data_IF_246687178143
#
_entry.id   IF_246687178143
#
_cell.length_a   1.000
_cell.length_b   1.000
_cell.length_c   1.000
_cell.angle_alpha   90.00
_cell.angle_beta   90.00
_cell.angle_gamma   90.00
#
_symmetry.space_group_name_H-M   'P 1'
#
loop_
_entity.id
_entity.type
_entity.pdbx_description
1 polymer ?
#
# COMPACT_ATOMS: atom_id res chain seq x y z
N UNK A 1 3.40 1.60 15.98
CA UNK A 1 2.46 2.25 14.93
C UNK A 1 0.61 2.09 15.59
N UNK A 2 0.45 2.70 16.60
CA UNK A 2 -0.55 2.70 17.45
C UNK A 2 -0.59 3.31 18.48
N UNK A 3 -1.53 3.78 19.08
CA UNK A 3 -1.80 4.47 20.38
C UNK A 3 -1.90 6.31 20.20
N UNK A 4 -1.00 6.87 19.20
CA UNK A 4 -1.15 8.23 19.40
C UNK A 4 -2.62 8.87 19.09
N UNK A 5 -3.55 7.74 18.78
CA UNK A 5 -5.11 8.22 18.43
C UNK A 5 -5.99 7.98 19.59
N UNK A 6 -5.56 7.92 21.10
CA UNK A 6 -6.12 7.18 22.18
C UNK A 6 -5.70 8.14 23.27
N UNK A 7 -6.97 8.91 23.49
CA UNK A 7 -6.97 10.00 24.72
C UNK A 7 -6.97 9.67 26.03
N UNK A 8 -6.93 8.66 26.49
CA UNK A 8 -6.77 7.86 27.74
C UNK A 8 -6.12 6.93 27.88
N UNK A 9 -5.13 6.68 27.27
CA UNK A 9 -4.14 6.17 27.27
C UNK A 9 -3.32 5.66 28.77
N UNK A 10 -3.40 4.46 29.32
CA UNK A 10 -2.64 4.39 31.02
C UNK A 10 -1.13 4.97 31.09
N UNK A 11 -1.19 5.78 32.29
CA UNK A 11 0.53 6.02 32.12
C UNK A 11 1.79 5.40 31.77
N UNK A 12 0.98 3.92 32.20
CA UNK A 12 2.48 3.21 32.03
C UNK A 12 2.62 2.32 30.73
N UNK A 13 1.89 2.84 29.54
CA UNK A 13 1.74 2.28 28.26
C UNK A 13 2.84 3.08 27.46
N UNK A 14 3.95 2.41 26.94
CA UNK A 14 4.59 3.14 25.95
C UNK A 14 3.87 3.27 24.15
N UNK A 15 3.97 4.43 23.80
CA UNK A 15 3.36 4.83 22.41
C UNK A 15 4.88 4.80 21.48
N UNK A 16 4.89 4.15 19.98
CA UNK A 16 5.32 4.39 19.48
C UNK A 16 5.12 4.48 18.18
N UNK A 17 4.98 5.64 17.44
CA UNK A 17 3.99 5.58 16.72
C UNK A 17 3.97 7.42 16.19
N UNK A 18 3.48 7.16 14.49
CA UNK A 18 3.69 8.68 13.59
C UNK A 18 2.82 9.64 13.28
N UNK A 19 1.17 8.64 13.72
CA UNK A 19 0.18 9.10 13.11
C UNK A 19 -0.32 10.49 14.47
N UNK A 20 -1.08 11.35 13.68
CA UNK A 20 -1.44 12.70 14.79
C UNK A 20 -1.62 12.09 16.64
N UNK A 21 -0.72 12.72 17.54
CA UNK A 21 -1.27 12.32 18.87
C UNK A 21 -2.32 13.49 19.39
N UNK A 22 -3.33 12.49 19.71
CA UNK A 22 -4.38 13.21 20.39
C UNK A 22 -4.02 13.56 21.88
N UNK A 23 -3.23 12.72 22.94
CA UNK A 23 -2.68 12.64 23.74
C UNK A 23 -1.29 12.80 23.95
N UNK A 24 -0.81 13.42 24.65
CA UNK A 24 0.89 13.42 25.34
C UNK A 24 1.21 12.83 26.49
N UNK A 25 2.32 11.75 26.72
CA UNK A 25 2.44 11.37 27.66
C UNK A 25 3.88 10.88 28.10
N UNK A 26 4.54 10.29 29.27
CA UNK A 26 6.31 10.61 29.68
C UNK A 26 6.81 9.39 28.47
N UNK A 27 5.61 8.30 27.95
CA UNK A 27 6.11 7.36 27.34
C UNK A 27 5.77 7.23 25.75
N UNK A 28 5.44 8.47 24.83
CA UNK A 28 5.21 8.99 23.73
C UNK A 28 6.54 9.57 22.66
N UNK A 29 6.43 8.31 22.06
CA UNK A 29 7.83 7.96 21.21
C UNK A 29 7.04 8.43 19.79
N UNK A 30 6.86 10.01 19.44
CA UNK A 30 6.18 10.72 18.26
C UNK A 30 7.02 11.53 17.30
N UNK A 31 7.61 11.38 15.95
CA UNK A 31 8.26 12.38 15.68
C UNK A 31 7.72 13.71 15.45
N UNK A 32 6.19 13.35 15.54
CA UNK A 32 5.34 14.93 15.39
C UNK A 32 5.59 15.83 16.43
N UNK A 33 5.70 15.74 18.15
CA UNK A 33 5.95 15.87 19.00
C UNK A 33 7.53 16.12 19.23
N UNK A 34 8.60 15.95 18.40
CA UNK A 34 9.22 16.41 17.92
C UNK A 34 10.15 17.41 16.63
N UNK A 35 8.44 17.92 16.13
CA UNK A 35 8.15 18.81 15.38
C UNK A 35 8.94 18.06 13.49
N UNK A 36 9.25 16.82 13.84
CA UNK A 36 9.15 15.84 12.42
C UNK A 36 8.03 15.67 11.82
N UNK A 37 7.62 15.76 10.84
CA UNK A 37 6.73 15.35 9.66
C UNK A 37 6.81 13.66 9.67
N UNK A 38 5.51 13.55 10.36
CA UNK A 38 4.94 12.04 10.89
C UNK A 38 4.53 11.53 9.53
N UNK A 39 4.36 11.90 8.04
CA UNK A 39 3.24 11.59 7.19
C UNK A 39 4.62 11.60 5.91
N UNK A 40 5.52 12.03 6.18
CA UNK A 40 6.17 12.33 5.32
C UNK A 40 7.90 11.86 5.38
N UNK A 41 8.45 11.90 6.61
CA UNK A 41 9.72 12.04 7.01
C UNK A 41 10.48 10.92 8.42
N UNK A 42 9.35 10.35 8.75
CA UNK A 42 9.60 9.39 9.72
C UNK A 42 8.55 8.45 9.91
N UNK A 43 8.56 7.17 9.27
CA UNK A 43 7.59 6.12 9.70
C UNK A 43 7.36 6.08 11.18
N UNK A 44 6.43 4.75 11.47
CA UNK A 44 6.63 3.89 12.51
C UNK A 44 7.49 2.73 13.06
N UNK A 45 8.23 2.62 11.79
CA UNK A 45 9.19 1.74 11.98
C UNK A 45 10.39 2.52 11.84
N UNK A 46 11.06 3.50 11.41
CA UNK A 46 12.12 4.53 11.83
C UNK A 46 11.58 4.77 13.27
N UNK A 47 10.72 5.23 13.84
CA UNK A 47 10.44 5.81 15.06
C UNK A 47 11.01 4.42 16.02
N UNK A 48 9.90 3.01 15.96
CA UNK A 48 10.84 1.98 16.05
C UNK A 48 12.32 1.71 16.34
N UNK A 49 13.02 1.77 15.45
CA UNK A 49 14.20 1.81 14.94
C UNK A 49 15.01 2.43 16.14
N UNK A 50 14.31 3.65 16.15
CA UNK A 50 15.54 4.75 17.37
C UNK A 50 14.63 4.21 18.58
N UNK A 51 14.02 3.92 18.54
CA UNK A 51 13.76 3.61 20.05
C UNK A 51 14.77 1.65 20.35
N UNK A 52 15.04 1.44 19.49
CA UNK A 52 16.09 0.14 19.31
C UNK A 52 17.33 0.39 19.61
N UNK A 53 17.79 1.50 18.61
CA UNK A 53 19.01 2.01 19.08
C UNK A 53 19.28 2.52 20.83
N UNK A 54 18.48 3.32 20.84
CA UNK A 54 18.77 3.55 22.70
C UNK A 54 18.62 1.94 23.52
N UNK A 55 18.61 0.91 22.98
CA UNK A 55 18.25 -0.55 24.05
C UNK A 55 19.57 -1.10 23.66
N UNK A 56 20.00 -0.75 22.57
CA UNK A 56 21.37 -1.55 22.14
C UNK A 56 22.01 -1.43 21.04
N UNK A 57 22.97 -1.94 20.49
CA UNK A 57 23.32 -1.95 18.90
C UNK A 57 22.49 -2.86 17.76
N UNK A 58 21.65 -2.14 17.65
CA UNK A 58 20.08 -2.22 16.69
C UNK A 58 20.53 -2.03 15.39
N UNK A 59 21.90 -1.35 14.82
CA UNK A 59 21.89 -1.16 13.65
C UNK A 59 21.48 -1.68 12.30
N UNK A 60 21.74 -3.18 12.51
CA UNK A 60 21.54 -4.36 11.78
C UNK A 60 19.65 -4.24 11.42
N UNK A 61 18.80 -3.83 12.47
CA UNK A 61 17.51 -3.33 12.07
C UNK A 61 17.01 -2.13 10.80
N UNK A 62 17.91 -1.10 10.82
CA UNK A 62 17.89 -0.45 9.72
C UNK A 62 17.45 -0.72 8.47
N UNK A 63 17.74 -2.19 7.53
CA UNK A 63 16.74 -2.59 6.65
C UNK A 63 15.56 -2.70 6.83
N UNK A 64 14.98 -3.31 8.37
CA UNK A 64 13.18 -3.23 8.00
C UNK A 64 12.49 -1.83 8.32
N UNK A 65 13.31 -0.66 8.28
CA UNK A 65 12.82 0.47 8.13
C UNK A 65 12.25 0.81 6.97
N UNK A 66 12.92 -0.34 5.74
CA UNK A 66 13.08 0.31 4.41
C UNK A 66 11.40 0.02 3.84
N UNK A 67 11.02 -1.22 4.29
CA UNK A 67 9.52 -2.05 4.02
C UNK A 67 8.78 -1.16 5.30
N UNK A 68 8.61 -0.59 5.97
CA UNK A 68 8.05 0.38 6.50
C UNK A 68 7.89 2.22 6.39
N UNK A 69 8.92 2.39 5.31
CA UNK A 69 8.56 3.74 4.89
C UNK A 69 8.10 3.59 2.85
N UNK A 70 8.23 2.42 2.32
CA UNK A 70 7.68 2.23 1.13
C UNK A 70 5.94 1.75 1.71
N UNK A 71 5.63 1.05 2.68
CA UNK A 71 4.06 0.53 3.30
C UNK A 71 3.31 1.98 3.10
N UNK A 72 4.11 2.68 3.82
CA UNK A 72 3.03 3.96 4.07
C UNK A 72 3.45 5.18 3.26
N UNK A 73 3.95 4.35 2.42
CA UNK A 73 4.12 5.56 0.85
C UNK A 73 4.97 7.14 1.25
N UNK A 74 6.15 6.55 2.49
CA UNK A 74 6.89 7.93 2.76
C UNK A 74 8.11 7.74 2.10
N UNK A 75 8.44 9.09 2.19
CA UNK A 75 9.61 9.86 1.15
C UNK A 75 11.26 9.43 2.02
N UNK A 76 11.57 9.12 1.08
CA UNK A 76 13.17 8.73 1.57
C UNK A 76 13.88 10.28 1.88
N UNK A 77 13.34 11.06 2.91
CA UNK A 77 13.46 12.54 3.57
C UNK A 77 13.94 12.39 4.74
N UNK A 78 14.21 13.56 5.59
CA UNK A 78 14.53 13.40 6.72
C UNK A 78 15.31 12.71 7.54
N UNK A 79 14.40 12.35 8.66
CA UNK A 79 14.65 11.01 9.25
C UNK A 79 14.83 9.80 8.75
N UNK A 80 13.94 9.33 7.84
CA UNK A 80 13.76 8.36 7.23
C UNK A 80 15.13 8.40 6.50
N UNK A 81 16.05 9.68 5.46
CA UNK A 81 16.84 9.31 4.45
C UNK A 81 18.28 9.28 5.58
N UNK A 82 18.00 10.01 7.05
CA UNK A 82 19.52 9.73 7.65
C UNK A 82 19.54 7.54 7.91
N UNK A 83 18.55 7.53 8.45
CA UNK A 83 18.44 5.78 8.80
C UNK A 83 19.01 5.32 7.39
N UNK A 84 18.22 5.51 6.72
CA UNK A 84 18.72 5.21 4.87
C UNK A 84 20.42 4.97 4.79
N UNK A 85 20.53 6.39 4.43
CA UNK A 85 22.08 6.77 4.97
C UNK A 85 23.24 6.03 5.80
N UNK A 86 22.85 5.91 6.86
CA UNK A 86 23.17 4.86 8.24
C UNK A 86 23.69 3.16 7.68
N UNK A 87 22.25 2.87 6.73
CA UNK A 87 22.11 1.62 6.55
C UNK A 87 23.06 0.80 5.59
N UNK A 88 23.30 1.84 4.25
CA UNK A 88 24.24 1.95 3.37
C UNK A 88 25.58 2.14 3.46
N UNK A 89 26.03 3.10 5.03
CA UNK A 89 27.08 3.40 5.09
C UNK A 89 27.64 1.79 6.10
N UNK A 90 26.64 1.47 6.66
CA UNK A 90 26.73 -0.19 7.06
C UNK A 90 26.89 -1.33 6.19
N UNK A 91 26.53 -0.96 5.21
CA UNK A 91 26.31 -2.47 4.39
C UNK A 91 25.21 -3.12 4.78
N UNK A 92 24.32 -2.38 4.99
CA UNK A 92 22.86 -2.98 5.33
C UNK A 92 21.83 -3.35 4.36
N UNK A 93 22.02 -1.94 3.51
CA UNK A 93 20.82 -1.82 2.53
C UNK A 93 21.81 -1.57 1.42
N UNK A 94 21.32 -2.37 0.27
CA UNK A 94 22.04 -1.59 -1.29
C UNK A 94 21.39 -1.52 -2.01
N UNK A 95 21.53 0.28 -2.52
CA UNK A 95 20.69 0.77 -3.80
C UNK A 95 20.96 0.63 -5.01
N UNK A 96 19.98 0.32 -6.02
CA UNK A 96 19.89 0.06 -7.42
C UNK A 96 18.53 0.80 -7.87
N UNK A 97 18.54 0.79 -9.06
CA UNK A 97 17.73 0.50 -9.99
C UNK A 97 17.22 -0.16 -10.57
N UNK A 98 15.93 0.02 -10.93
CA UNK A 98 15.22 -1.63 -11.87
C UNK A 98 13.74 -1.67 -11.64
N UNK A 99 12.67 -2.81 -11.78
CA UNK A 99 11.66 -2.76 -11.92
C UNK A 99 11.25 -3.00 -10.39
N UNK A 100 10.05 -2.06 -9.84
CA UNK A 100 10.04 -1.74 -8.77
C UNK A 100 8.98 -3.11 -8.32
N UNK A 101 8.28 -4.00 -9.28
CA UNK A 101 7.25 -4.27 -8.95
C UNK A 101 7.67 -5.69 -7.65
N UNK A 102 7.32 -5.97 -7.32
CA UNK A 102 7.28 -7.51 -6.49
C UNK A 102 6.85 -9.04 -6.69
N UNK A 103 8.02 -9.87 -6.69
CA UNK A 103 7.94 -11.10 -7.08
C UNK A 103 8.57 -11.65 -6.65
N UNK A 104 9.14 -13.38 -7.18
CA UNK A 104 10.42 -14.11 -6.91
C UNK A 104 10.78 -14.22 -8.29
N UNK A 105 10.14 -13.93 -9.37
CA UNK A 105 10.89 -13.94 -10.52
C UNK A 105 9.73 -12.97 -11.77
N UNK A 106 10.66 -12.39 -12.80
CA UNK A 106 10.18 -11.74 -13.77
C UNK A 106 8.75 -12.13 -14.06
N UNK A 107 7.85 -13.39 -14.47
CA UNK A 107 6.92 -12.93 -14.54
C UNK A 107 5.60 -12.79 -13.78
N UNK A 108 6.28 -13.65 -12.26
CA UNK A 108 5.51 -13.29 -11.20
C UNK A 108 5.30 -11.69 -10.54
N UNK A 109 6.51 -11.02 -11.05
CA UNK A 109 6.37 -9.61 -10.38
C UNK A 109 5.50 -8.91 -11.22
N UNK A 110 5.09 -9.01 -12.87
CA UNK A 110 4.28 -8.27 -13.46
C UNK A 110 2.71 -9.49 -13.19
N UNK A 111 2.97 -10.53 -12.40
CA UNK A 111 1.49 -11.32 -12.84
C UNK A 111 0.66 -10.36 -11.60
N UNK A 112 1.52 -10.17 -10.77
CA UNK A 112 0.93 -9.75 -8.82
C UNK A 112 0.83 -8.13 -8.90
N UNK A 113 0.85 -7.58 -10.39
CA UNK A 113 1.04 -6.02 -9.68
C UNK A 113 -0.24 -5.34 -9.54
N UNK A 114 0.02 -4.99 -8.38
CA UNK A 114 -1.41 -3.61 -7.92
C UNK A 114 -0.96 -2.74 -7.29
N UNK A 115 0.52 -2.43 -7.05
CA UNK A 115 1.12 -1.00 -6.95
C UNK A 115 2.24 -0.90 -8.30
N UNK A 116 1.93 0.05 -8.91
CA UNK A 116 0.52 -0.19 -9.88
C UNK A 116 0.07 -1.15 -10.07
N UNK A 117 -1.55 -1.31 -10.17
CA UNK A 117 -2.56 -2.32 -10.98
C UNK A 117 -2.18 -1.66 -13.27
N UNK A 118 -2.26 -2.60 -13.60
CA UNK A 118 -1.73 -2.26 -15.02
C UNK A 118 -2.34 -3.19 -16.21
N UNK A 119 -3.64 -2.29 -16.05
CA UNK A 119 -4.87 -2.62 -17.20
C UNK A 119 -4.20 -3.72 -18.54
N UNK A 120 -4.55 -4.79 -19.04
CA UNK A 120 -4.28 -5.43 -20.07
C UNK A 120 -3.14 -6.27 -19.30
N UNK A 121 -2.23 -6.09 -18.50
CA UNK A 121 -1.60 -6.54 -17.72
C UNK A 121 -1.27 -7.68 -16.62
N UNK A 122 -1.40 -6.68 -15.45
CA UNK A 122 -1.90 -7.44 -13.98
C UNK A 122 -2.67 -8.66 -14.38
N UNK A 123 -2.59 -9.80 -13.87
CA UNK A 123 -3.02 -11.31 -13.55
C UNK A 123 -3.52 -11.69 -15.36
N UNK A 124 -2.36 -11.50 -16.52
CA UNK A 124 -2.77 -11.42 -17.53
C UNK A 124 -1.13 -12.84 -18.11
N UNK A 125 -1.88 -14.07 -17.56
CA UNK A 125 -0.21 -15.02 -17.52
C UNK A 125 -0.20 -14.65 -19.20
N UNK A 126 -0.61 -15.16 -20.10
CA UNK A 126 -0.42 -15.45 -21.44
C UNK A 126 0.07 -14.13 -21.85
N UNK A 127 -0.41 -12.37 -21.51
CA UNK A 127 -0.04 -11.58 -22.03
C UNK A 127 1.58 -11.22 -21.87
N UNK A 128 1.81 -11.67 -20.61
CA UNK A 128 3.10 -11.38 -19.51
C UNK A 128 4.03 -12.06 -20.47
N UNK A 129 3.64 -13.40 -20.63
CA UNK A 129 4.08 -14.29 -21.39
C UNK A 129 4.70 -13.97 -22.54
N UNK A 130 4.25 -13.65 -23.71
CA UNK A 130 4.08 -13.15 -24.70
C UNK A 130 5.26 -11.94 -24.84
N UNK A 131 4.83 -11.13 -23.67
CA UNK A 131 5.55 -9.67 -23.73
C UNK A 131 6.93 -9.79 -23.25
N UNK A 132 7.40 -10.91 -22.37
CA UNK A 132 8.22 -11.39 -22.07
C UNK A 132 9.78 -11.95 -23.22
N UNK A 133 8.86 -12.84 -24.06
CA UNK A 133 9.46 -13.32 -25.26
C UNK A 133 9.96 -12.61 -26.30
N UNK A 134 9.11 -11.52 -26.48
CA UNK A 134 9.37 -10.61 -27.55
C UNK A 134 10.32 -9.73 -26.88
N UNK A 135 10.42 -9.16 -25.62
CA UNK A 135 11.46 -8.56 -24.96
C UNK A 135 13.18 -9.21 -24.56
N UNK A 136 12.81 -10.78 -25.12
CA UNK A 136 14.68 -11.29 -25.00
C UNK A 136 15.15 -10.58 -25.79
N UNK A 137 16.60 -10.72 -25.21
CA UNK A 137 17.90 -10.11 -25.72
C UNK A 137 19.04 -12.06 -25.87
N UNK A 138 18.25 -12.22 -27.64
CA UNK A 138 19.16 -12.96 -28.35
C UNK A 138 20.72 -12.87 -28.09
N UNK A 139 21.55 -12.58 -27.40
CA UNK A 139 22.45 -12.05 -27.42
C UNK A 139 23.04 -12.42 -26.08
N UNK A 140 22.41 -12.07 -25.02
CA UNK A 140 22.62 -12.33 -23.67
C UNK A 140 22.37 -13.63 -22.94
N UNK A 141 21.70 -14.49 -23.64
CA UNK A 141 21.65 -16.37 -23.56
C UNK A 141 19.94 -15.86 -23.14
N UNK A 142 19.41 -17.10 -22.00
CA UNK A 142 18.10 -17.59 -22.26
C UNK A 142 17.73 -16.24 -20.77
N UNK A 143 18.64 -15.70 -20.18
CA UNK A 143 17.78 -14.40 -19.00
C UNK A 143 18.23 -13.09 -19.37
N UNK A 144 18.33 -13.06 -20.77
CA UNK A 144 18.38 -11.50 -21.22
C UNK A 144 17.36 -11.07 -21.71
N UNK A 145 17.18 -10.15 -21.23
CA UNK A 145 16.03 -8.75 -21.75
C UNK A 145 15.83 -7.23 -21.67
N UNK A 146 15.88 -7.14 -22.59
CA UNK A 146 15.71 -5.98 -23.32
C UNK A 146 14.97 -5.03 -22.55
N UNK A 147 15.14 -4.42 -21.45
CA UNK A 147 14.15 -4.02 -20.49
C UNK A 147 13.36 -2.44 -21.17
N UNK A 148 13.86 -1.69 -21.76
CA UNK A 148 13.58 -0.64 -23.19
C UNK A 148 12.51 -0.97 -23.85
N UNK A 149 12.55 -2.96 -24.41
CA UNK A 149 11.58 -3.00 -25.02
C UNK A 149 10.30 -3.53 -24.24
N UNK A 150 10.80 -4.08 -23.12
CA UNK A 150 9.45 -4.39 -22.11
C UNK A 150 8.86 -3.28 -21.50
N UNK A 151 9.40 -2.46 -21.23
CA UNK A 151 8.93 -1.08 -20.53
C UNK A 151 7.65 -0.68 -21.60
N UNK A 152 8.47 -0.13 -22.83
CA UNK A 152 7.56 -0.01 -24.01
C UNK A 152 6.45 -0.82 -24.09
N UNK A 153 6.53 -2.36 -24.37
CA UNK A 153 5.21 -3.12 -24.50
C UNK A 153 4.74 -2.93 -23.40
N UNK A 154 4.63 -3.11 -22.11
CA UNK A 154 3.91 -2.51 -20.96
C UNK A 154 2.98 -1.15 -21.29
N UNK A 155 3.54 -0.30 -21.60
CA UNK A 155 3.04 0.63 -21.76
C UNK A 155 2.26 0.95 -22.95
N UNK A 156 2.55 0.26 -23.54
CA UNK A 156 1.61 0.34 -25.26
C UNK A 156 0.52 -0.14 -24.81
N UNK A 157 0.28 -1.47 -24.01
CA UNK A 157 -0.87 -1.87 -23.57
C UNK A 157 -1.24 -1.30 -22.70
N UNK A 158 -1.01 -0.80 -21.40
CA UNK A 158 -1.67 -0.19 -20.15
C UNK A 158 -2.21 0.59 -20.55
N UNK A 159 -1.41 1.67 -21.35
CA UNK A 159 -1.62 3.06 -21.18
C UNK A 159 -3.16 3.30 -21.67
N UNK A 160 -4.37 2.95 -22.15
CA UNK A 160 -5.11 3.61 -22.71
C UNK A 160 -5.90 3.70 -21.25
N UNK A 161 -5.91 2.74 -20.08
CA UNK A 161 -7.00 2.61 -19.33
C UNK A 161 -5.73 3.23 -17.76
N UNK A 162 -4.76 3.46 -18.02
CA UNK A 162 -3.41 3.53 -17.02
C UNK A 162 -3.24 5.06 -16.32
N UNK A 163 -2.88 5.42 -15.78
CA UNK A 163 -2.44 6.58 -15.12
C UNK A 163 -0.77 6.78 -15.77
N UNK A 164 -0.27 7.93 -16.23
CA UNK A 164 1.11 7.97 -16.68
C UNK A 164 1.50 8.01 -15.23
N UNK A 165 1.36 8.47 -13.95
CA UNK A 165 2.04 8.17 -13.20
C UNK A 165 2.38 7.12 -12.19
N UNK A 166 1.58 6.29 -12.28
CA UNK A 166 1.46 5.16 -12.36
C UNK A 166 2.42 4.00 -13.37
N UNK A 167 2.15 4.05 -14.70
CA UNK A 167 3.29 3.81 -15.59
C UNK A 167 4.33 4.12 -15.49
N UNK A 168 5.05 4.84 -14.97
CA UNK A 168 6.23 5.79 -14.66
C UNK A 168 6.58 5.09 -13.34
N UNK A 169 5.63 4.87 -12.30
CA UNK A 169 6.17 4.17 -11.10
C UNK A 169 6.73 2.88 -11.27
N UNK A 170 6.40 1.99 -12.70
CA UNK A 170 6.75 0.59 -12.65
C UNK A 170 8.66 0.70 -12.63
N UNK A 171 9.09 1.48 -13.25
CA UNK A 171 10.39 1.62 -12.79
C UNK A 171 11.28 2.46 -12.15
N UNK A 172 12.12 2.31 -10.72
CA UNK A 172 12.24 3.22 -10.11
C UNK A 172 13.81 2.86 -8.96
N UNK A 173 13.85 3.62 -8.00
CA UNK A 173 14.95 3.17 -7.00
C UNK A 173 14.36 1.87 -6.01
N UNK A 174 15.50 0.99 -6.48
CA UNK A 174 15.23 -0.32 -6.00
C UNK A 174 16.05 -0.54 -4.57
N UNK A 175 16.02 -1.41 -3.55
CA UNK A 175 16.56 -1.31 -2.03
C UNK A 175 16.77 -2.89 -1.76
N UNK A 176 17.66 -3.14 -1.72
CA UNK A 176 18.75 -4.52 -1.56
C UNK A 176 18.96 -4.76 0.11
N UNK A 177 18.22 -5.69 0.64
CA UNK A 177 18.16 -5.71 2.18
C UNK A 177 19.05 -6.68 2.28
N UNK A 178 20.44 -6.40 2.95
CA UNK A 178 22.01 -7.80 2.97
C UNK A 178 21.44 -8.57 4.42
N UNK A 179 20.86 -8.41 5.04
CA UNK A 179 19.93 -9.40 5.81
C UNK A 179 18.62 -9.57 6.39
N UNK A 180 17.80 -9.74 5.29
CA UNK A 180 16.48 -9.96 5.66
C UNK A 180 16.52 -11.34 4.82
N UNK A 181 15.23 -11.96 5.04
CA UNK A 181 15.21 -13.22 4.62
C UNK A 181 14.66 -13.25 2.96
N UNK A 182 13.93 -11.90 2.50
CA UNK A 182 13.53 -11.45 1.23
C UNK A 182 13.75 -10.53 1.04
N UNK A 183 15.32 -10.41 -0.02
CA UNK A 183 16.44 -9.41 -0.21
C UNK A 183 15.83 -7.89 -0.82
N UNK A 184 14.51 -8.13 -1.70
CA UNK A 184 14.16 -7.31 -2.29
C UNK A 184 13.04 -6.39 -1.57
N UNK A 185 13.26 -5.19 -1.13
CA UNK A 185 12.29 -4.38 -0.35
C UNK A 185 10.72 -3.94 -0.85
N UNK A 186 10.84 -4.07 -1.72
CA UNK A 186 8.95 -4.06 -2.57
C UNK A 186 8.58 -5.19 -2.27
N UNK A 187 9.68 -5.95 -2.79
CA UNK A 187 9.17 -7.73 -2.08
C UNK A 187 8.59 -7.91 -0.65
N UNK A 188 9.71 -7.93 0.20
CA UNK A 188 9.28 -7.84 1.22
C UNK A 188 7.83 -7.18 2.42
N UNK A 189 8.04 -5.83 1.37
CA UNK A 189 6.68 -4.95 2.13
C UNK A 189 5.46 -5.39 1.68
N UNK A 190 5.43 -5.79 0.26
CA UNK A 190 4.30 -6.37 -0.19
C UNK A 190 3.63 -8.12 -0.02
N UNK A 191 4.68 -8.66 0.64
CA UNK A 191 4.72 -9.99 1.36
C UNK A 191 4.09 -9.71 2.84
N UNK A 192 4.80 -8.60 3.56
CA UNK A 192 4.36 -8.53 4.83
C UNK A 192 2.79 -7.81 5.22
N UNK A 193 2.30 -6.90 4.14
CA UNK A 193 1.63 -6.35 3.40
C UNK A 193 0.13 -7.04 3.58
N UNK A 194 0.68 -8.43 2.93
CA UNK A 194 -0.84 -9.38 2.33
C UNK A 194 -0.57 -9.76 3.64
N UNK A 195 0.42 -10.62 4.26
CA UNK A 195 -0.02 -11.28 5.34
C UNK A 195 -0.43 -10.48 7.16
N UNK A 196 -0.45 -9.53 6.98
CA UNK A 196 -1.09 -8.58 7.97
C UNK A 196 -2.50 -8.49 7.35
N UNK A 197 -3.23 -8.13 5.93
CA UNK A 197 -4.22 -8.00 5.83
C UNK A 197 -5.22 -9.33 5.34
N UNK A 198 -4.76 -9.89 5.48
CA UNK A 198 -4.82 -11.45 5.95
C UNK A 198 -5.30 -12.67 6.89
N UNK A 199 -4.90 -11.98 7.95
CA UNK A 199 -4.26 -12.09 9.49
C UNK A 199 -3.42 -13.56 9.87
N UNK A 200 -2.20 -13.17 8.91
CA UNK A 200 -1.18 -13.95 9.06
C UNK A 200 -0.20 -12.72 9.69
N UNK A 201 -0.24 -12.10 10.68
CA UNK A 201 0.46 -11.26 10.87
C UNK A 201 2.02 -11.76 11.83
N UNK A 202 1.45 -12.87 12.21
CA UNK A 202 2.51 -13.88 13.29
C UNK A 202 3.41 -14.37 12.07
N UNK A 203 3.20 -14.88 10.90
CA UNK A 203 4.07 -15.10 9.91
C UNK A 203 5.09 -13.75 9.45
N UNK A 204 4.33 -12.68 9.17
CA UNK A 204 4.96 -11.94 8.59
C UNK A 204 5.95 -11.06 9.70
N UNK A 205 5.86 -11.32 11.13
CA UNK A 205 6.71 -10.96 12.08
C UNK A 205 7.74 -11.89 12.36
N UNK A 206 7.41 -13.42 11.73
CA UNK A 206 8.85 -14.14 11.92
C UNK A 206 9.34 -13.32 10.92
N UNK A 207 8.93 -13.50 9.50
CA UNK A 207 10.34 -13.29 8.15
C UNK A 207 10.94 -11.36 8.81
N UNK A 208 10.57 -10.71 9.54
CA UNK A 208 11.52 -9.34 10.37
C UNK A 208 12.09 -10.06 11.08
N UNK A 209 11.98 -11.09 11.67
CA UNK A 209 13.37 -11.74 12.77
C UNK A 209 14.09 -12.35 12.28
N UNK A 210 14.18 -12.13 10.51
CA UNK A 210 15.10 -13.20 10.00
C UNK A 210 14.44 -14.75 9.81
N UNK A 211 13.54 -14.94 9.78
CA UNK A 211 13.45 -16.67 10.28
C UNK A 211 12.82 -16.90 8.49
N UNK A 212 13.25 -17.58 7.77
CA UNK A 212 12.80 -17.93 6.18
C UNK A 212 12.02 -19.48 6.50
N UNK A 213 11.65 -20.00 8.12
CA UNK A 213 10.73 -20.88 8.04
C UNK A 213 9.44 -21.11 7.59
N UNK A 214 8.82 -20.08 7.33
CA UNK A 214 7.24 -19.98 6.31
C UNK A 214 7.72 -19.19 5.42
N UNK A 215 8.78 -18.92 4.45
CA UNK A 215 9.25 -17.76 3.59
C UNK A 215 8.09 -18.38 2.58
N UNK A 216 8.11 -19.88 1.82
CA UNK A 216 7.03 -20.19 1.01
C UNK A 216 5.47 -19.83 1.39
N UNK A 217 4.94 -20.07 2.16
CA UNK A 217 4.18 -19.70 2.68
C UNK A 217 3.34 -18.39 2.96
N UNK A 218 4.24 -17.79 3.05
CA UNK A 218 4.47 -15.82 3.17
C UNK A 218 3.90 -15.28 1.31
N UNK A 219 5.21 -16.11 0.60
CA UNK A 219 4.81 -15.94 -1.01
C UNK A 219 3.68 -16.08 -1.10
N UNK A 220 3.10 -17.25 -0.81
CA UNK A 220 1.74 -18.09 -1.19
C UNK A 220 0.58 -17.39 -1.02
N UNK A 221 0.58 -16.47 0.52
CA UNK A 221 -0.22 -16.08 1.15
C UNK A 221 -0.09 -14.56 -0.08
N UNK A 222 0.86 -13.86 -0.13
CA UNK A 222 1.17 -12.78 -1.17
C UNK A 222 0.47 -12.48 -2.42
N UNK A 223 1.09 -14.15 -3.42
CA UNK A 223 0.40 -14.44 -4.25
C UNK A 223 -1.32 -14.45 -3.99
N UNK A 224 -1.97 -15.31 -3.31
CA UNK A 224 -3.47 -15.68 -3.19
C UNK A 224 -3.88 -14.11 -3.19
N UNK A 225 -3.58 -12.87 -2.17
CA UNK A 225 -4.37 -11.95 -2.05
C UNK A 225 -4.46 -10.83 -2.85
N UNK A 226 -3.16 -11.16 -3.59
CA UNK A 226 -3.01 -9.73 -4.47
C UNK A 226 -3.67 -10.58 -5.90
N UNK A 227 -4.17 -11.84 -6.02
CA UNK A 227 -4.54 -12.61 -7.19
C UNK A 227 -5.90 -11.92 -7.00
N UNK A 228 -6.87 -12.09 -5.91
CA UNK A 228 -7.88 -11.55 -5.43
C UNK A 228 -8.35 -10.22 -5.49
N UNK A 229 -7.09 -9.69 -5.11
CA UNK A 229 -7.23 -7.79 -6.04
C UNK A 229 -7.67 -7.71 -7.36
N UNK A 230 -6.29 -8.21 -7.85
CA UNK A 230 -6.62 -8.33 -9.31
C UNK A 230 -8.46 -8.74 -9.64
N UNK A 231 -8.44 -9.71 -9.26
CA UNK A 231 -9.66 -10.06 -9.37
C UNK A 231 -10.61 -9.03 -9.57
N UNK A 232 -11.15 -8.95 -7.75
CA UNK A 232 -11.61 -7.47 -7.76
C UNK A 232 -12.01 -6.39 -8.34
N UNK A 233 -10.77 -5.73 -9.00
CA UNK A 233 -10.42 -4.83 -9.75
C UNK A 233 -11.11 -5.17 -11.34
N UNK A 234 -11.02 -6.16 -11.83
CA UNK A 234 -11.58 -6.78 -12.77
C UNK A 234 -12.56 -7.15 -13.37
N UNK A 235 -13.38 -6.94 -12.49
CA UNK A 235 -15.20 -7.34 -11.64
C UNK A 235 -15.98 -6.66 -11.53
N UNK A 236 -15.22 -5.49 -11.33
CA UNK A 236 -15.77 -4.33 -10.39
C UNK A 236 -17.00 -3.95 -11.21
N UNK A 237 -17.83 -3.59 -10.17
CA UNK A 237 -18.90 -3.14 -10.61
C UNK A 237 -19.44 -1.43 -10.59
N UNK A 238 -19.47 -0.77 -11.49
CA UNK A 238 -19.69 0.59 -11.82
C UNK A 238 -21.55 0.64 -11.24
N UNK A 239 -21.08 1.78 -10.30
CA UNK A 239 -22.76 1.94 -9.85
C UNK A 239 -23.49 2.70 -10.72
N UNK A 240 -24.96 2.66 -11.18
CA UNK A 240 -25.49 3.20 -12.05
C UNK A 240 -26.30 4.31 -11.89
N UNK A 241 -25.72 5.64 -12.30
CA UNK A 241 -25.84 6.89 -11.96
C UNK A 241 -25.01 7.69 -11.02
N UNK A 242 -23.99 7.07 -10.86
CA UNK A 242 -23.00 7.63 -9.32
C UNK A 242 -21.85 7.16 -10.19
N UNK A 243 -21.06 8.77 -10.11
CA UNK A 243 -19.42 8.65 -11.04
C UNK A 243 -18.81 7.85 -9.52
N UNK A 244 -17.66 7.69 -9.93
CA UNK A 244 -16.46 7.03 -9.51
C UNK A 244 -17.23 6.21 -8.06
N UNK A 245 -18.54 5.41 -8.40
CA UNK A 245 -18.35 4.61 -7.21
C UNK A 245 -19.13 3.42 -7.46
N UNK A 246 -18.30 2.34 -7.21
CA UNK A 246 -18.08 0.97 -7.10
C UNK A 246 -18.32 -0.03 -6.25
N UNK A 247 -19.31 -1.16 -6.69
CA UNK A 247 -19.74 -2.09 -5.57
C UNK A 247 -18.29 -3.52 -6.31
N UNK A 248 -18.13 -3.89 -4.73
CA UNK A 248 -17.12 -5.33 -5.01
C UNK A 248 -17.50 -6.32 -4.11
N UNK A 249 -17.51 -7.81 -4.27
CA UNK A 249 -18.21 -8.67 -3.53
C UNK A 249 -17.69 -9.16 -2.16
N UNK A 250 -16.02 -8.42 -2.49
CA UNK A 250 -15.04 -9.17 -0.88
C UNK A 250 -14.84 -7.86 -0.54
N UNK A 251 -15.63 -7.77 0.86
CA UNK A 251 -15.60 -6.68 1.69
C UNK A 251 -14.00 -6.62 2.31
N UNK A 252 -13.12 -7.40 2.36
CA UNK A 252 -11.65 -7.25 3.10
C UNK A 252 -10.95 -6.74 2.04
N UNK A 253 -11.44 -6.47 0.82
CA UNK A 253 -10.63 -5.53 -0.58
C UNK A 253 -11.08 -3.99 -0.94
N UNK A 254 -11.85 -4.13 -0.10
CA UNK A 254 -12.62 -2.44 -0.23
C UNK A 254 -11.29 -1.44 -0.13
N UNK A 255 -10.53 -1.39 0.66
CA UNK A 255 -9.27 -0.59 0.58
C UNK A 255 -8.90 -0.96 -0.54
N UNK A 256 -7.78 -1.79 -0.69
CA UNK A 256 -7.29 -2.15 -1.99
C UNK A 256 -7.64 -2.09 -3.49
N UNK A 257 -9.15 -2.31 -3.41
CA UNK A 257 -9.40 -1.80 -4.51
C UNK A 257 -9.96 -0.51 -4.60
N UNK A 258 -10.32 0.32 -3.86
CA UNK A 258 -10.42 1.71 -3.48
C UNK A 258 -8.76 2.43 -4.30
N UNK A 259 -7.61 2.26 -3.46
CA UNK A 259 -5.97 2.67 -3.56
C UNK A 259 -5.79 2.29 -5.39
N UNK A 260 -6.11 1.01 -5.46
CA UNK A 260 -5.72 1.35 -7.13
C UNK A 260 -6.98 1.88 -8.14
N UNK A 261 -8.04 2.01 -7.87
CA UNK A 261 -8.54 2.66 -8.54
C UNK A 261 -8.29 4.35 -8.93
N UNK A 262 -8.30 5.00 -7.42
CA UNK A 262 -7.80 6.02 -7.32
C UNK A 262 -6.69 6.49 -7.85
N UNK A 263 -5.58 5.81 -7.97
CA UNK A 263 -4.35 6.22 -7.80
C UNK A 263 -4.12 5.54 -9.61
N UNK A 264 -3.93 4.44 -10.14
CA UNK A 264 -3.78 3.79 -11.37
C UNK A 264 -5.26 3.88 -12.41
N UNK A 265 -5.93 3.79 -11.97
CA UNK A 265 -7.46 4.35 -12.97
C UNK A 265 -7.70 6.41 -13.26
N UNK A 266 -7.63 6.15 -14.48
CA UNK A 266 -8.12 7.63 -14.34
C UNK A 266 -9.13 8.01 -14.17
N UNK A 267 -9.07 8.81 -12.87
CA UNK A 267 -11.14 9.36 -12.33
C UNK A 267 -10.18 10.89 -12.06
N UNK A 268 -11.70 11.74 -12.71
CA UNK A 268 -11.82 13.08 -12.15
C UNK A 268 -12.25 13.26 -10.80
N UNK A 269 -12.88 12.51 -10.26
CA UNK A 269 -13.99 12.99 -9.10
C UNK A 269 -13.22 11.85 -8.17
N UNK A 270 -13.20 12.17 -6.63
CA UNK A 270 -13.38 10.92 -5.43
C UNK A 270 -13.81 9.56 -5.69
N UNK A 271 -12.95 8.81 -5.57
CA UNK A 271 -13.19 6.76 -5.44
C UNK A 271 -14.07 6.82 -4.76
N UNK A 272 -15.51 5.84 -4.61
CA UNK A 272 -15.77 5.13 -3.73
C UNK A 272 -16.00 3.65 -3.96
N UNK A 273 -15.61 2.69 -2.81
CA UNK A 273 -15.82 1.60 -3.68
C UNK A 273 -16.57 0.88 -2.21
N UNK A 274 -17.50 -0.31 -2.24
CA UNK A 274 -17.79 -0.53 -1.28
C UNK A 274 -18.59 -2.43 -1.32
N UNK A 275 -18.38 -2.56 -0.08
CA UNK A 275 -18.92 -4.45 -0.11
C UNK A 275 -19.90 -4.47 0.82
N UNK A 276 -20.79 -5.59 0.29
CA UNK A 276 -21.98 -6.06 1.37
C UNK A 276 -21.34 -7.58 2.17
N UNK A 277 -21.59 -7.00 3.61
CA UNK A 277 -21.02 -8.12 4.30
C UNK A 277 -21.72 -8.77 5.54
N UNK A 278 -22.70 -9.59 5.43
CA UNK A 278 -24.04 -9.67 6.47
C UNK A 278 -25.03 -8.61 6.10
N UNK A 279 -25.58 -7.53 7.46
CA UNK A 279 -25.84 -6.56 7.79
C UNK A 279 -25.20 -5.44 7.59
N UNK A 280 -23.95 -5.87 7.42
CA UNK A 280 -23.01 -4.18 7.27
C UNK A 280 -22.45 -4.30 6.13
N UNK A 281 -21.93 -3.21 5.55
CA UNK A 281 -21.30 -2.75 4.08
C UNK A 281 -20.42 -1.52 4.86
N UNK A 282 -19.01 -2.45 4.08
CA UNK A 282 -17.62 -1.55 4.18
C UNK A 282 -17.57 -0.68 2.97
N UNK A 283 -17.42 0.98 3.42
CA UNK A 283 -16.83 1.89 2.48
C UNK A 283 -15.57 1.96 2.68
N UNK A 284 -15.00 2.09 1.15
CA UNK A 284 -13.30 3.11 1.28
C UNK A 284 -13.73 3.85 0.67
N UNK A 285 -13.12 5.27 1.00
CA UNK A 285 -12.87 6.09 -0.20
C UNK A 285 -11.83 6.66 -0.34
N UNK A 286 -11.40 7.42 -1.86
CA UNK A 286 -9.80 7.71 -1.79
C UNK A 286 -10.48 9.19 -2.84
N UNK A 287 -9.12 10.02 -2.73
CA UNK A 287 -8.98 10.83 -3.82
C UNK A 287 -7.89 10.67 -4.55
N UNK A 288 -8.42 10.67 -6.05
CA UNK A 288 -7.24 11.00 -7.34
C UNK A 288 -6.47 11.54 -7.03
N UNK A 289 -4.74 11.48 -7.96
CA UNK A 289 -4.09 12.80 -7.92
C UNK A 289 -4.90 13.88 -8.44
N UNK A 290 -4.67 14.86 -8.23
CA UNK A 290 -5.60 16.15 -8.72
C UNK A 290 -6.62 16.73 -8.40
N UNK A 291 -7.47 15.82 -7.41
CA UNK A 291 -8.61 15.80 -6.35
C UNK A 291 -8.28 16.14 -5.45
N UNK A 292 -8.88 17.42 -4.90
CA UNK A 292 -8.93 17.53 -3.35
C UNK A 292 -10.58 17.54 -2.50
N UNK A 293 -10.90 16.99 -2.04
CA UNK A 293 -11.82 16.56 -1.65
C UNK A 293 -11.89 15.91 0.32
N UNK A 294 -12.36 16.92 1.36
CA UNK A 294 -11.64 16.73 2.40
C UNK A 294 -12.66 15.05 2.82
N UNK A 295 -11.76 14.30 3.05
CA UNK A 295 -12.92 12.84 2.71
C UNK A 295 -13.23 12.67 4.34
N UNK A 296 -12.39 12.73 5.51
CA UNK A 296 -12.22 12.38 6.79
C UNK A 296 -13.67 12.94 7.34
N UNK A 297 -14.01 14.38 7.30
CA UNK A 297 -15.06 14.76 8.00
C UNK A 297 -16.60 14.62 7.42
N UNK A 298 -16.33 14.29 5.69
CA UNK A 298 -17.64 14.10 4.97
C UNK A 298 -17.98 12.73 5.03
N UNK A 299 -16.91 11.67 5.33
CA UNK A 299 -17.52 10.26 5.40
C UNK A 299 -17.65 10.08 7.44
N UNK A 300 -17.47 10.76 8.13
CA UNK A 300 -18.22 10.73 9.00
C UNK A 300 -19.17 11.32 8.87
N UNK A 301 -19.71 12.46 8.45
CA UNK A 301 -20.91 13.06 8.58
C UNK A 301 -22.07 12.20 7.95
N UNK A 302 -21.43 11.33 7.11
CA UNK A 302 -22.21 10.32 5.79
C UNK A 302 -22.46 9.31 7.00
N UNK A 303 -21.23 9.13 7.09
CA UNK A 303 -21.66 7.37 7.49
C UNK A 303 -22.89 7.64 9.23
N UNK A 304 -22.52 8.39 9.92
CA UNK A 304 -23.10 9.10 11.28
C UNK A 304 -24.83 9.45 10.25
N UNK A 305 -25.35 10.05 9.30
CA UNK A 305 -26.94 10.07 9.15
C UNK A 305 -27.32 8.44 8.84
N UNK A 306 -26.21 7.79 8.19
CA UNK A 306 -26.95 5.89 7.79
C UNK A 306 -26.83 5.55 9.28
N UNK A 307 -26.60 5.89 9.83
CA UNK A 307 -26.29 4.95 11.64
C UNK A 307 -25.40 4.49 12.05
N UNK A 308 -23.80 4.58 11.60
CA UNK A 308 -22.58 3.70 10.96
C UNK A 308 -21.44 4.64 11.31
N UNK A 309 -20.68 3.74 11.05
CA UNK A 309 -19.23 4.67 12.08
C UNK A 309 -18.45 5.14 10.99
N UNK A 310 -17.82 5.90 10.77
CA UNK A 310 -16.86 6.46 9.84
C UNK A 310 -16.08 7.57 10.02
N UNK A 311 -14.59 7.62 9.05
CA UNK A 311 -13.83 8.68 9.38
C UNK A 311 -12.59 8.55 8.57
N UNK A 312 -11.53 8.79 8.61
CA UNK A 312 -10.42 8.87 8.28
C UNK A 312 -9.58 10.36 8.32
N UNK A 313 -8.46 10.49 6.68
CA UNK A 313 -7.72 11.47 6.69
C UNK A 313 -8.33 12.69 5.52
N UNK A 314 -7.79 13.44 5.15
CA UNK A 314 -7.78 14.66 4.13
C UNK A 314 -8.10 13.79 2.49
N UNK A 315 -7.12 12.92 2.43
CA UNK A 315 -7.28 11.81 1.18
C UNK A 315 -7.73 10.70 1.14
N UNK A 316 -8.23 10.21 2.41
CA UNK A 316 -8.70 8.54 2.26
C UNK A 316 -9.62 8.73 3.57
N UNK A 317 -10.75 7.69 3.50
CA UNK A 317 -11.35 7.77 4.69
C UNK A 317 -12.33 6.31 4.76
N UNK A 318 -12.40 5.90 5.53
CA UNK A 318 -13.06 4.67 5.50
C UNK A 318 -14.73 4.47 6.05
N UNK A 319 -15.95 3.79 6.30
CA UNK A 319 -16.90 3.60 7.06
C UNK A 319 -17.34 2.42 6.85
N UNK A 320 -18.23 2.29 8.25
CA UNK A 320 -18.98 1.18 8.08
C UNK A 320 -20.48 1.06 8.33
N UNK A 321 -21.15 0.88 7.33
CA UNK A 321 -22.95 1.22 7.76
C UNK A 321 -23.79 -0.01 7.04
N UNK A 322 -24.73 0.32 7.74
CA UNK A 322 -26.30 -0.75 7.62
C UNK A 322 -26.33 -0.91 6.65
N UNK A 323 -26.34 -2.19 5.44
CA UNK A 323 -26.75 -2.63 4.32
C UNK A 323 -27.36 -1.98 3.59
N UNK A 324 -28.54 -1.54 4.00
CA UNK A 324 -30.14 -0.86 3.66
C UNK A 324 -29.97 0.72 3.44
N UNK A 325 -28.67 0.78 4.18
CA UNK A 325 -28.63 2.50 3.84
C UNK A 325 -27.39 3.20 2.87
N UNK A 326 -26.77 1.61 2.16
CA UNK A 326 -25.83 2.29 1.18
C UNK A 326 -26.44 3.18 -0.12
N UNK A 327 -27.52 3.36 -0.46
CA UNK A 327 -28.33 4.15 -1.15
C UNK A 327 -28.26 5.33 -0.77
N UNK A 328 -29.14 5.93 0.23
CA UNK A 328 -28.73 6.88 1.03
C UNK A 328 -27.34 7.36 1.06
N UNK A 329 -26.50 6.77 1.17
CA UNK A 329 -24.62 6.58 1.78
C UNK A 329 -24.41 7.35 -0.10
N UNK A 330 -24.55 6.49 -0.89
CA UNK A 330 -24.35 7.45 -2.49
C UNK A 330 -24.66 8.15 -2.35
N UNK A 331 -26.31 8.31 -2.28
CA UNK A 331 -26.66 9.97 -2.82
C UNK A 331 -25.91 10.77 -2.31
N UNK A 332 -25.57 11.02 -0.63
CA UNK A 332 -25.09 12.24 0.25
C UNK A 332 -23.60 12.67 -0.57
N UNK A 333 -23.06 11.09 -0.87
CA UNK A 333 -21.40 11.33 -1.06
C UNK A 333 -21.55 12.24 -2.85
N UNK A 334 -22.47 11.32 -3.46
CA UNK A 334 -22.19 11.98 -4.84
C UNK A 334 -22.61 13.84 -4.85
N UNK A 335 -23.82 14.32 -4.10
CA UNK A 335 -24.23 15.36 -3.33
C UNK A 335 -23.03 16.30 -3.27
N UNK A 336 -22.16 15.78 -2.52
CA UNK A 336 -20.83 16.44 -1.81
C UNK A 336 -19.85 16.40 -3.08
N UNK A 337 -19.72 15.20 -3.76
CA UNK A 337 -18.45 15.40 -4.71
C UNK A 337 -18.80 16.14 -6.05
N UNK A 338 -19.93 16.55 -6.61
CA UNK A 338 -20.32 17.05 -7.69
C UNK A 338 -20.25 18.85 -7.45
N UNK A 339 -20.13 19.16 -6.29
CA UNK A 339 -19.72 20.54 -6.34
C UNK A 339 -18.49 21.13 -6.06
#
# INVERSE_FOLDING_TARGET
>A
DLGSGVEDLPRNVMVVDHHLPLSEGEFHVNPRLAGIDGDRELSAAGTAYYVAQELGDNRDLAGLVIPGIIGDGQQMAGKNLEIFNEGIANGIIAPDRGIVLPGRDMPERWYMAISPYLDGISGAEERITAILDQSRDPSQGDNGLRLDTLLSQVVLEAAPKTTAASLLSVYGDTFHLQREVIEDAHALTAVIDACGKTGFGDIAATLCLRSSHYLDRAWEIARRHRGRVIEAVRTVHAVEGYKGVYEITDAALTSDVSDILARDVPHAVPVLVYAKSNDACWISARCPPGTTADLGPLVRALAGSCGGNGGGHLLRAGATIPCDKVALFAKGWQEAVAG
#
